data_IF_562944043200
#
_entry.id   IF_562944043200
#
_cell.length_a   1.000
_cell.length_b   1.000
_cell.length_c   1.000
_cell.angle_alpha   90.00
_cell.angle_beta   90.00
_cell.angle_gamma   90.00
#
_symmetry.space_group_name_H-M   'P 1'
#
loop_
_entity.id
_entity.type
_entity.pdbx_description
1 polymer ?
#
# COMPACT_ATOMS: atom_id res chain seq x y z
N UNK A 1 -1.09 17.51 4.67
CA UNK A 1 -1.64 16.69 3.73
C UNK A 1 -2.13 15.09 4.94
N UNK A 2 -1.41 14.54 5.37
CA UNK A 2 -1.38 13.43 6.12
C UNK A 2 -1.30 13.70 7.94
N UNK A 3 -0.37 14.15 8.45
CA UNK A 3 -0.09 14.13 10.02
C UNK A 3 -0.99 14.93 10.49
N UNK A 4 -1.00 16.21 9.94
CA UNK A 4 -1.84 17.48 10.64
C UNK A 4 -3.51 17.16 10.82
N UNK A 5 -3.84 16.84 9.34
CA UNK A 5 -5.32 16.63 9.65
C UNK A 5 -5.82 15.41 10.47
N UNK A 6 -5.27 14.49 10.94
CA UNK A 6 -5.21 13.31 11.63
C UNK A 6 -5.30 13.66 13.26
N UNK A 7 -4.31 14.28 13.58
CA UNK A 7 -3.97 14.87 14.61
C UNK A 7 -5.41 16.11 14.81
N UNK A 8 -5.62 16.92 13.70
CA UNK A 8 -6.89 17.70 14.39
C UNK A 8 -7.88 16.82 14.52
N UNK A 9 -8.54 15.99 13.87
CA UNK A 9 -9.55 14.80 14.32
C UNK A 9 -9.68 14.45 15.50
N UNK A 10 -8.18 13.84 16.04
CA UNK A 10 -8.36 13.10 16.95
C UNK A 10 -8.26 14.50 18.56
N UNK A 11 -8.37 15.06 18.35
CA UNK A 11 -7.93 16.66 18.99
C UNK A 11 -9.66 16.97 19.29
N UNK A 12 -10.20 17.03 17.94
CA UNK A 12 -11.87 17.55 18.18
C UNK A 12 -12.67 16.54 18.39
N UNK A 13 -12.80 15.00 17.86
CA UNK A 13 -13.67 14.37 18.21
C UNK A 13 -13.06 13.30 19.97
N UNK A 14 -11.96 13.67 20.06
CA UNK A 14 -11.24 13.22 21.37
C UNK A 14 -11.14 11.35 21.67
N UNK A 15 -11.06 11.13 19.99
CA UNK A 15 -10.38 9.91 19.71
C UNK A 15 -9.40 9.12 19.79
N UNK A 16 -8.84 8.14 19.29
CA UNK A 16 -7.76 7.36 19.24
C UNK A 16 -7.78 6.48 18.12
N UNK A 17 -6.55 6.03 17.29
CA UNK A 17 -7.26 6.03 15.75
C UNK A 17 -6.79 4.14 16.12
N UNK A 18 -7.57 3.32 15.36
CA UNK A 18 -6.94 2.03 14.77
C UNK A 18 -6.36 2.17 13.91
N UNK A 19 -5.17 1.46 14.07
CA UNK A 19 -4.35 1.26 12.84
C UNK A 19 -4.04 -0.57 12.36
N UNK A 20 -4.05 -0.30 11.17
CA UNK A 20 -4.06 -1.28 10.13
C UNK A 20 -2.58 -1.57 10.38
N UNK A 21 -2.04 -2.10 10.87
CA UNK A 21 -0.46 -2.18 10.37
C UNK A 21 0.01 -3.44 11.20
N UNK A 22 0.78 -4.13 10.40
CA UNK A 22 0.72 -5.78 10.95
C UNK A 22 3.02 -5.31 10.92
N UNK A 23 3.06 -6.40 11.64
CA UNK A 23 4.49 -6.70 12.27
C UNK A 23 5.36 -7.26 10.80
N UNK A 24 4.98 -8.11 9.91
CA UNK A 24 5.24 -8.72 8.97
C UNK A 24 5.84 -7.82 8.26
N UNK A 25 5.33 -6.63 7.98
CA UNK A 25 5.67 -5.14 6.84
C UNK A 25 7.27 -4.56 6.94
N UNK A 26 7.32 -4.78 8.22
CA UNK A 26 9.10 -4.21 8.33
C UNK A 26 9.42 -4.50 9.68
N UNK A 27 10.65 -4.37 9.70
CA UNK A 27 11.89 -4.66 10.81
C UNK A 27 11.46 -4.02 11.80
N UNK A 28 10.90 -2.24 11.72
CA UNK A 28 10.67 -1.32 12.68
C UNK A 28 9.30 -1.55 13.11
N UNK A 29 8.09 -2.38 12.18
CA UNK A 29 6.96 -2.71 12.80
C UNK A 29 6.88 -3.84 13.81
N UNK A 30 7.88 -4.97 13.17
CA UNK A 30 8.21 -6.41 14.31
C UNK A 30 8.91 -5.31 15.99
N UNK A 31 9.38 -4.85 15.78
CA UNK A 31 9.72 -4.23 17.33
C UNK A 31 8.60 -3.89 17.89
N UNK A 32 7.64 -2.70 17.64
CA UNK A 32 5.93 -2.53 17.93
C UNK A 32 5.19 -4.45 18.53
N UNK A 33 5.20 -5.00 17.59
CA UNK A 33 5.06 -6.70 18.28
C UNK A 33 5.40 -6.96 19.89
N UNK A 34 6.72 -6.15 19.88
CA UNK A 34 6.97 -6.94 21.19
C UNK A 34 6.67 -5.80 22.52
N UNK A 35 6.02 -4.84 22.16
CA UNK A 35 5.16 -3.77 23.31
C UNK A 35 3.95 -4.24 23.47
N UNK A 36 3.04 -5.14 22.42
CA UNK A 36 1.76 -5.59 22.16
C UNK A 36 1.01 -4.77 21.41
N UNK A 37 -0.23 -4.83 20.97
CA UNK A 37 -1.21 -3.90 20.12
C UNK A 37 -1.71 -2.93 20.31
N UNK A 38 -1.79 -2.16 21.58
CA UNK A 38 -1.42 -1.08 22.23
C UNK A 38 -0.72 -0.17 22.64
N UNK A 39 -0.08 1.17 22.00
CA UNK A 39 0.93 1.89 22.20
C UNK A 39 0.00 2.97 23.45
N UNK A 40 0.24 2.72 24.92
CA UNK A 40 -0.44 4.09 25.59
C UNK A 40 0.40 5.18 26.24
N UNK A 41 2.18 4.95 25.80
CA UNK A 41 2.77 6.00 25.74
C UNK A 41 2.76 6.78 24.58
N UNK A 42 2.93 8.36 24.85
CA UNK A 42 3.11 9.43 23.94
C UNK A 42 1.44 9.44 23.15
N UNK A 43 1.62 9.12 21.58
CA UNK A 43 0.30 9.51 20.93
C UNK A 43 -0.53 8.01 20.67
N UNK A 44 -1.81 7.97 21.63
CA UNK A 44 -2.09 6.28 21.84
C UNK A 44 -2.57 5.90 20.78
N UNK A 45 -2.23 4.63 20.36
CA UNK A 45 -2.81 4.16 19.67
C UNK A 45 -3.47 2.92 19.55
N UNK A 46 -4.29 2.38 18.61
CA UNK A 46 -4.01 0.43 18.68
C UNK A 46 -3.79 -0.23 17.39
N UNK A 47 -2.96 -1.27 17.27
CA UNK A 47 -2.90 -2.03 16.52
C UNK A 47 -3.33 -3.41 16.54
N UNK A 48 -4.52 -3.69 16.21
CA UNK A 48 -5.10 -4.97 16.41
C UNK A 48 -4.55 -6.23 15.52
N UNK A 49 -3.91 -5.70 14.09
CA UNK A 49 -3.54 -6.38 12.90
C UNK A 49 -2.23 -6.67 13.25
N UNK A 50 -1.66 -6.31 14.27
CA UNK A 50 0.00 -6.15 14.36
C UNK A 50 0.56 -7.54 14.71
N UNK A 51 -0.24 -8.60 14.75
CA UNK A 51 0.31 -9.95 14.42
C UNK A 51 -0.64 -11.28 13.12
N UNK A 52 -1.04 -10.66 12.84
CA UNK A 52 -1.62 -10.72 11.71
C UNK A 52 -0.53 -11.06 10.21
N UNK A 53 -0.79 -12.10 10.01
CA UNK A 53 -0.14 -11.92 8.60
C UNK A 53 -1.03 -11.83 7.37
N UNK A 54 -0.51 -11.78 6.40
CA UNK A 54 -1.36 -11.10 4.74
C UNK A 54 -2.21 -12.54 4.40
N UNK A 55 -1.82 -13.61 4.81
CA UNK A 55 -2.73 -14.50 4.33
C UNK A 55 -3.70 -14.85 5.40
N UNK A 56 -3.58 -14.39 6.87
CA UNK A 56 -4.54 -14.24 7.35
C UNK A 56 -5.68 -12.99 7.38
N UNK A 57 -5.25 -12.18 6.72
CA UNK A 57 -6.37 -10.71 6.09
C UNK A 57 -7.03 -11.50 5.20
N UNK A 58 -6.71 -12.03 4.28
CA UNK A 58 -7.38 -12.70 3.14
C UNK A 58 -8.08 -13.76 3.22
N UNK A 59 -7.85 -14.88 4.32
CA UNK A 59 -8.41 -15.86 4.91
C UNK A 59 -9.75 -14.87 5.33
N UNK A 60 -9.99 -13.54 6.18
CA UNK A 60 -10.59 -13.15 7.11
C UNK A 60 -11.44 -12.86 6.09
N UNK A 61 -10.91 -11.52 4.86
CA UNK A 61 -11.47 -11.18 3.91
C UNK A 61 -12.90 -12.07 3.34
N UNK A 62 -12.07 -13.36 3.19
CA UNK A 62 -12.82 -14.43 2.53
C UNK A 62 -14.05 -14.78 3.77
N UNK A 63 -14.18 -15.13 4.53
CA UNK A 63 -14.93 -16.07 5.70
C UNK A 63 -16.21 -14.83 6.08
N UNK A 64 -15.67 -13.68 5.97
CA UNK A 64 -16.53 -12.47 6.16
C UNK A 64 -16.99 -11.65 4.95
N UNK A 65 -16.88 -12.19 4.11
CA UNK A 65 -17.45 -11.57 2.69
C UNK A 65 -17.04 -10.00 2.67
N UNK A 66 -16.06 -9.48 3.65
CA UNK A 66 -15.67 -7.57 3.55
C UNK A 66 -15.22 -6.96 2.18
N UNK A 67 -16.13 -6.52 1.72
CA UNK A 67 -16.35 -5.91 0.45
C UNK A 67 -14.75 -4.90 0.85
N UNK A 68 -13.90 -5.01 -0.30
CA UNK A 68 -12.67 -4.86 -0.80
C UNK A 68 -13.04 -3.76 -2.03
N UNK A 69 -11.26 -3.11 -2.14
CA UNK A 69 -11.39 -1.95 -3.26
C UNK A 69 -11.30 -2.80 -4.35
N UNK A 70 -11.57 -3.26 -5.47
CA UNK A 70 -11.84 -3.38 -6.66
C UNK A 70 -9.94 -3.29 -7.02
N UNK A 71 -9.13 -1.95 -6.44
CA UNK A 71 -7.92 -1.97 -7.16
C UNK A 71 -6.84 -2.78 -6.67
N UNK A 72 -7.36 -4.01 -5.35
CA UNK A 72 -6.68 -5.43 -4.87
C UNK A 72 -6.84 -6.31 -6.26
N UNK A 73 -8.06 -6.55 -7.14
CA UNK A 73 -8.04 -7.41 -8.44
C UNK A 73 -7.56 -7.02 -9.64
N UNK A 74 -6.33 -5.71 -9.50
CA UNK A 74 -6.22 -5.11 -10.32
C UNK A 74 -4.64 -5.64 -9.85
N UNK A 75 -4.20 -6.16 -8.89
CA UNK A 75 -3.01 -6.35 -8.59
C UNK A 75 -2.30 -5.79 -7.81
N UNK A 76 -2.41 -4.22 -7.35
CA UNK A 76 -2.10 -3.70 -5.89
C UNK A 76 -2.05 -4.61 -4.39
N UNK A 77 -0.99 -4.53 -4.06
CA UNK A 77 -1.02 -4.62 -2.65
C UNK A 77 -0.67 -4.23 -1.54
N UNK A 78 -0.77 -3.02 -1.92
CA UNK A 78 -0.25 -1.74 -0.89
C UNK A 78 -0.56 -0.51 -1.84
N UNK A 79 -1.53 0.21 -1.12
CA UNK A 79 -1.54 1.82 -1.95
C UNK A 79 -1.50 2.90 -1.64
N UNK A 80 -0.94 4.02 -1.23
CA UNK A 80 -0.33 5.03 -1.21
C UNK A 80 -0.61 6.15 -2.05
N UNK A 81 0.33 7.06 -2.16
CA UNK A 81 -0.07 8.06 -3.05
C UNK A 81 0.64 8.06 -4.34
N UNK A 82 0.11 8.08 -5.06
CA UNK A 82 -0.05 7.77 -6.89
C UNK A 82 1.22 8.17 -7.32
N UNK A 83 2.09 9.36 -7.49
CA UNK A 83 3.29 9.94 -7.50
C UNK A 83 4.80 9.71 -6.71
N UNK A 84 4.60 8.80 -5.76
CA UNK A 84 5.50 8.54 -4.65
C UNK A 84 6.15 7.00 -4.96
N UNK A 85 7.18 7.69 -5.83
CA UNK A 85 8.47 6.53 -6.12
C UNK A 85 9.45 5.71 -4.78
N UNK A 86 8.82 6.05 -3.46
CA UNK A 86 9.69 5.47 -2.31
C UNK A 86 8.71 3.95 -2.09
N UNK A 87 10.45 3.31 -2.16
CA UNK A 87 10.28 1.63 -2.26
C UNK A 87 10.16 1.21 -3.57
N UNK A 88 10.50 1.66 -4.77
CA UNK A 88 10.10 1.17 -6.36
C UNK A 88 10.92 0.26 -6.27
N UNK A 89 12.00 0.17 -5.99
CA UNK A 89 13.16 -0.79 -5.90
C UNK A 89 13.73 -1.86 -5.64
N UNK A 90 11.99 -2.29 -4.63
CA UNK A 90 11.56 -3.48 -3.98
C UNK A 90 10.56 -3.83 -4.25
N UNK A 91 9.97 -3.33 -5.56
CA UNK A 91 8.46 -4.00 -6.03
C UNK A 91 9.19 -4.68 -7.06
N UNK A 92 7.92 -5.89 -7.37
CA UNK A 92 8.00 -7.07 -7.95
C UNK A 92 7.30 -6.19 -9.71
N UNK A 93 7.94 -7.30 -10.40
CA UNK A 93 7.29 -6.61 -11.97
C UNK A 93 6.35 -7.08 -12.15
N UNK A 94 4.94 -6.77 -12.71
CA UNK A 94 4.74 -5.30 -12.68
C UNK A 94 4.94 -4.44 -11.57
N UNK A 95 5.51 -3.29 -11.18
CA UNK A 95 5.55 -2.50 -10.32
C UNK A 95 4.26 -1.22 -10.25
N UNK A 96 4.14 -0.18 -9.64
CA UNK A 96 3.17 0.34 -9.43
C UNK A 96 3.44 1.18 -10.56
N UNK A 97 3.67 1.63 -11.15
CA UNK A 97 4.08 2.63 -12.54
C UNK A 97 3.74 1.84 -13.67
N UNK A 98 4.49 0.92 -13.87
CA UNK A 98 3.85 0.35 -15.49
C UNK A 98 2.35 -0.89 -14.74
N UNK A 99 2.08 -0.59 -13.88
CA UNK A 99 0.57 -1.10 -13.42
C UNK A 99 -0.20 0.17 -13.51
N UNK A 100 0.23 1.29 -13.34
CA UNK A 100 -0.26 2.69 -13.30
C UNK A 100 -0.75 3.12 -15.00
N UNK A 101 0.61 2.61 -15.76
CA UNK A 101 0.51 2.75 -17.14
C UNK A 101 -0.97 2.37 -17.89
N UNK A 102 -1.27 1.13 -17.31
CA UNK A 102 -2.91 0.76 -17.91
C UNK A 102 -3.82 0.71 -17.44
N UNK A 103 -3.82 0.97 -15.80
CA UNK A 103 -5.09 1.24 -15.29
C UNK A 103 -5.26 2.41 -15.52
N UNK A 104 -4.40 3.52 -15.40
CA UNK A 104 -4.84 4.62 -15.15
C UNK A 104 -3.82 5.65 -15.87
N UNK A 105 -3.67 5.98 -17.75
CA UNK A 105 -2.91 6.37 -18.56
C UNK A 105 -2.58 7.76 -18.30
N UNK A 106 -3.51 8.63 -18.18
CA UNK A 106 -3.72 9.92 -17.65
C UNK A 106 -2.53 10.50 -16.50
N UNK A 107 -3.18 9.85 -15.79
CA UNK A 107 -2.17 10.03 -14.26
C UNK A 107 -0.50 9.60 -14.27
N UNK A 108 -0.36 8.28 -15.21
CA UNK A 108 0.96 8.05 -15.64
C UNK A 108 1.64 8.99 -16.17
N UNK A 109 1.16 9.42 -17.25
CA UNK A 109 1.34 10.94 -18.48
C UNK A 109 1.74 11.50 -17.05
N UNK A 110 0.89 12.05 -16.42
CA UNK A 110 0.98 13.20 -15.65
C UNK A 110 2.76 13.10 -14.51
N UNK A 111 2.58 11.42 -14.16
CA UNK A 111 3.61 11.69 -13.15
C UNK A 111 5.01 11.70 -14.05
N UNK A 112 4.97 10.75 -15.40
CA UNK A 112 5.74 10.85 -16.53
C UNK A 112 6.98 12.20 -16.73
N UNK A 113 5.64 12.65 -17.12
CA UNK A 113 6.09 14.38 -17.87
C UNK A 113 6.23 15.58 -17.50
N UNK A 114 4.90 15.11 -15.99
CA UNK A 114 5.09 16.86 -15.74
C UNK A 114 5.64 16.96 -14.31
N UNK A 115 5.48 15.72 -13.37
CA UNK A 115 6.49 15.69 -12.31
C UNK A 115 8.26 15.17 -12.57
N UNK A 116 8.32 14.72 -14.17
CA UNK A 116 9.45 14.44 -14.60
C UNK A 116 10.04 13.40 -13.79
N UNK A 117 9.19 12.03 -13.29
CA UNK A 117 9.64 10.80 -12.58
C UNK A 117 10.69 9.79 -13.38
N UNK A 118 10.42 10.06 -14.98
CA UNK A 118 11.45 9.27 -15.99
C UNK A 118 13.03 9.54 -15.37
N UNK A 119 13.51 10.90 -15.39
CA UNK A 119 14.68 11.57 -14.83
C UNK A 119 15.10 10.54 -13.59
N UNK A 120 14.30 10.37 -12.70
CA UNK A 120 14.63 9.69 -11.33
C UNK A 120 14.74 8.41 -11.82
N UNK A 121 13.50 8.11 -12.26
CA UNK A 121 13.62 6.49 -12.64
C UNK A 121 14.60 5.54 -13.42
N UNK A 122 14.94 6.39 -14.26
CA UNK A 122 16.00 6.00 -15.45
C UNK A 122 17.26 6.11 -14.64
N UNK A 123 18.02 6.69 -13.64
CA UNK A 123 18.81 7.21 -12.91
C UNK A 123 18.66 5.96 -11.84
N UNK A 124 17.94 5.13 -10.99
CA UNK A 124 17.90 3.91 -10.53
C UNK A 124 17.54 3.01 -11.56
N UNK A 125 17.57 2.81 -12.24
CA UNK A 125 17.37 2.15 -13.52
C UNK A 125 16.27 0.93 -12.93
N UNK A 126 15.18 1.48 -13.00
CA UNK A 126 13.75 1.08 -12.32
C UNK A 126 12.76 1.33 -13.54
N UNK A 127 12.36 0.17 -14.83
CA UNK A 127 11.56 0.17 -15.86
C UNK A 127 10.03 0.88 -14.89
N UNK A 128 9.40 1.40 -16.33
CA UNK A 128 7.93 2.37 -16.22
C UNK A 128 6.95 2.22 -17.10
N UNK A 129 7.86 1.37 -18.40
CA UNK A 129 6.76 1.23 -19.56
C UNK A 129 6.05 0.01 -19.19
N UNK A 130 5.12 -0.50 -19.96
CA UNK A 130 4.09 -1.35 -19.70
C UNK A 130 4.37 -3.09 -19.81
N UNK A 131 4.04 -3.44 -18.93
CA UNK A 131 4.87 -5.17 -18.73
C UNK A 131 3.92 -6.17 -20.34
N UNK A 132 4.15 -6.51 -20.81
CA UNK A 132 4.26 -6.86 -22.47
C UNK A 132 2.87 -7.83 -22.07
N UNK A 133 2.40 -8.73 -20.84
CA UNK A 133 2.00 -9.79 -20.77
C UNK A 133 0.87 -9.49 -19.73
N UNK A 134 0.72 -8.01 -19.18
CA UNK A 134 -0.34 -7.72 -17.76
C UNK A 134 -1.84 -8.51 -17.76
N UNK A 135 -2.33 -8.51 -18.93
CA UNK A 135 -3.45 -9.48 -19.02
C UNK A 135 -3.26 -10.90 -18.31
N UNK A 136 -2.48 -11.54 -18.51
CA UNK A 136 -1.80 -12.90 -17.52
C UNK A 136 -2.18 -12.57 -16.24
N UNK A 137 -1.32 -11.35 -15.93
CA UNK A 137 -1.41 -11.17 -14.35
C UNK A 137 -2.54 -10.65 -13.89
N UNK A 138 -3.17 -9.88 -14.57
CA UNK A 138 -4.80 -9.38 -13.96
C UNK A 138 -5.88 -9.69 -14.09
N UNK A 139 -5.92 -11.07 -14.96
CA UNK A 139 -6.91 -11.92 -15.39
C UNK A 139 -6.62 -13.55 -15.01
N UNK A 140 -5.64 -13.65 -14.37
CA UNK A 140 -5.02 -14.82 -13.43
C UNK A 140 -5.96 -15.13 -11.89
N UNK A 141 -7.10 -15.13 -12.46
CA UNK A 141 -8.07 -14.43 -11.23
C UNK A 141 -7.89 -16.35 -10.42
N UNK A 142 -7.27 -15.87 -9.15
CA UNK A 142 -7.03 -16.71 -8.03
C UNK A 142 -5.42 -16.96 -7.62
N UNK A 143 -4.43 -15.34 -7.28
CA UNK A 143 -3.36 -16.01 -5.98
C UNK A 143 -3.78 -15.30 -4.75
N UNK A 144 -4.85 -15.14 -4.81
CA UNK A 144 -4.91 -15.20 -3.19
C UNK A 144 -6.55 -14.66 -2.54
N UNK A 145 -7.41 -16.01 -3.07
CA UNK A 145 -8.98 -15.96 -2.67
C UNK A 145 -8.87 -17.70 -2.63
#
# INVERSE_FOLDING_TARGET
>A
MKKSPSKKYEKEFKQKPYIGLMASESRLRMKLAKKGCNTLEGRATSNPLLFWTHENILEYIKQNNVKISEIYSMGYERTGCVFCMFGIHLEDTPNRFQLLKQTHPKLWTYCMDKLDLRTVLDYIKIPYEPYKNIQEFIGGGNRHA
#
